data_IF_754892932596
#
_entry.id   IF_754892932596
#
_cell.length_a   1.000
_cell.length_b   1.000
_cell.length_c   1.000
_cell.angle_alpha   90.00
_cell.angle_beta   90.00
_cell.angle_gamma   90.00
#
_symmetry.space_group_name_H-M   'P 1'
#
loop_
_entity.id
_entity.type
_entity.pdbx_description
1 polymer ?
#
# COMPACT_ATOMS: atom_id res chain seq x y z
N UNK A 1 57.07 -59.83 -27.37
CA UNK A 1 55.54 -60.45 -28.19
C UNK A 1 55.05 -61.49 -26.95
N UNK A 2 53.96 -61.42 -27.14
CA UNK A 2 52.80 -60.36 -27.68
C UNK A 2 51.65 -59.95 -26.58
N UNK A 3 51.80 -58.21 -26.78
CA UNK A 3 50.14 -57.58 -26.75
C UNK A 3 49.46 -57.49 -25.58
N UNK A 4 48.71 -56.25 -24.99
CA UNK A 4 47.45 -55.82 -24.66
C UNK A 4 46.46 -55.72 -25.27
N UNK A 5 45.59 -55.14 -24.91
CA UNK A 5 44.86 -54.71 -23.56
C UNK A 5 43.44 -54.91 -23.22
N UNK A 6 43.12 -54.68 -22.59
CA UNK A 6 42.31 -53.03 -22.64
C UNK A 6 41.30 -52.82 -20.88
N UNK A 7 40.95 -52.13 -20.85
CA UNK A 7 40.66 -51.39 -19.31
C UNK A 7 38.76 -51.25 -20.11
N UNK A 8 37.94 -51.59 -19.03
CA UNK A 8 37.52 -50.42 -18.57
C UNK A 8 37.40 -49.70 -17.23
N UNK A 9 38.39 -49.20 -16.21
CA UNK A 9 38.34 -48.05 -15.08
C UNK A 9 37.11 -46.84 -15.96
N UNK A 10 36.10 -47.30 -16.33
CA UNK A 10 34.72 -45.73 -16.60
C UNK A 10 33.74 -45.77 -16.27
N UNK A 11 33.31 -46.02 -14.75
CA UNK A 11 31.79 -45.83 -14.59
C UNK A 11 32.20 -44.63 -13.40
N UNK A 12 33.11 -44.23 -12.35
CA UNK A 12 33.12 -43.69 -11.49
C UNK A 12 33.43 -42.00 -11.85
N UNK A 13 33.51 -41.59 -12.86
CA UNK A 13 33.16 -40.09 -13.38
C UNK A 13 32.30 -39.68 -13.90
N UNK A 14 31.11 -40.13 -13.91
CA UNK A 14 29.59 -39.95 -14.73
C UNK A 14 28.81 -39.64 -13.89
N UNK A 15 29.07 -39.42 -12.60
CA UNK A 15 28.14 -39.09 -11.23
C UNK A 15 28.61 -37.72 -10.80
N UNK A 16 29.56 -37.16 -10.70
CA UNK A 16 30.11 -36.00 -10.42
C UNK A 16 29.46 -34.78 -11.14
N UNK A 17 29.09 -35.35 -12.38
CA UNK A 17 28.88 -33.97 -13.61
C UNK A 17 27.52 -33.46 -13.36
N UNK A 18 26.17 -34.91 -13.30
CA UNK A 18 24.79 -34.15 -12.75
C UNK A 18 24.41 -33.62 -11.73
N UNK A 19 25.46 -33.59 -10.88
CA UNK A 19 25.22 -32.64 -9.26
C UNK A 19 25.32 -31.27 -9.50
N UNK A 20 25.91 -30.82 -10.68
CA UNK A 20 26.36 -29.37 -10.98
C UNK A 20 25.25 -28.64 -11.64
N UNK A 21 24.56 -28.96 -12.10
CA UNK A 21 22.96 -28.21 -12.71
C UNK A 21 21.81 -28.54 -11.73
N UNK A 22 22.08 -28.36 -10.91
CA UNK A 22 20.83 -28.27 -9.73
C UNK A 22 21.19 -26.48 -9.18
N UNK A 23 22.04 -25.84 -9.49
CA UNK A 23 21.61 -24.24 -9.09
C UNK A 23 21.42 -23.17 -9.59
N UNK A 24 20.13 -24.22 -10.48
CA UNK A 24 19.39 -22.74 -11.58
C UNK A 24 18.69 -21.92 -10.01
N UNK A 25 19.34 -20.83 -9.55
CA UNK A 25 18.94 -20.03 -8.66
C UNK A 25 17.47 -19.54 -8.56
N UNK A 26 16.64 -19.46 -7.42
CA UNK A 26 15.75 -19.18 -7.35
C UNK A 26 15.80 -18.01 -7.16
N UNK A 27 15.15 -17.55 -8.94
CA UNK A 27 14.99 -15.68 -8.85
C UNK A 27 13.49 -15.73 -7.65
N UNK A 28 13.99 -15.19 -6.67
CA UNK A 28 12.92 -14.94 -5.83
C UNK A 28 11.88 -13.56 -6.73
N UNK A 29 10.78 -14.01 -6.92
CA UNK A 29 10.02 -12.90 -7.48
C UNK A 29 9.78 -12.14 -6.55
N UNK A 30 10.87 -11.29 -5.94
CA UNK A 30 11.02 -9.79 -5.00
C UNK A 30 10.30 -8.80 -6.27
N UNK A 31 9.49 -7.97 -5.40
CA UNK A 31 9.40 -6.29 -6.36
C UNK A 31 11.10 -5.80 -6.20
N UNK A 32 11.72 -5.28 -6.94
CA UNK A 32 13.35 -4.80 -7.00
C UNK A 32 11.97 -3.16 -6.68
N UNK A 33 12.81 -2.46 -5.78
CA UNK A 33 12.43 -1.23 -5.26
C UNK A 33 11.44 -0.82 -4.80
N UNK A 34 11.27 -1.89 -3.76
CA UNK A 34 9.63 -1.62 -2.93
C UNK A 34 10.19 -0.93 -1.43
N UNK A 35 9.76 0.01 -0.89
CA UNK A 35 10.27 0.37 0.69
C UNK A 35 8.58 -0.86 0.89
N UNK A 36 9.35 -1.75 2.02
CA UNK A 36 8.44 -2.04 2.78
C UNK A 36 7.54 -1.14 4.13
N UNK A 37 8.89 -0.68 4.48
CA UNK A 37 7.93 0.43 5.25
C UNK A 37 6.86 0.77 4.71
N UNK A 38 7.09 1.71 3.79
CA UNK A 38 5.57 2.46 2.94
C UNK A 38 3.97 1.29 2.78
N UNK A 39 4.65 -0.23 2.71
CA UNK A 39 3.37 -0.99 2.19
C UNK A 39 3.18 -1.36 3.62
N UNK A 40 3.71 -1.23 4.85
CA UNK A 40 2.96 -1.24 5.79
C UNK A 40 2.26 -0.38 6.60
N UNK A 41 2.87 0.53 6.18
CA UNK A 41 1.68 2.26 6.55
C UNK A 41 0.72 2.42 5.75
N UNK A 42 0.82 1.75 4.53
CA UNK A 42 -0.51 1.92 3.23
C UNK A 42 -1.37 0.91 3.98
N UNK A 43 -1.11 -0.89 3.90
CA UNK A 43 -2.05 -1.54 5.01
C UNK A 43 -2.32 -1.24 6.37
N UNK A 44 -1.58 -0.74 6.93
CA UNK A 44 -1.85 -0.01 8.54
C UNK A 44 -2.98 0.64 7.96
N UNK A 45 -3.03 1.61 7.22
CA UNK A 45 -3.71 2.77 6.89
C UNK A 45 -5.44 2.45 6.09
N UNK A 46 -5.05 1.18 5.48
CA UNK A 46 -6.30 0.57 4.91
C UNK A 46 -7.44 -0.17 6.01
N UNK A 47 -6.30 -0.43 7.12
CA UNK A 47 -7.41 -1.14 8.21
C UNK A 47 -7.85 -0.06 8.89
N UNK A 48 -6.98 0.96 9.23
CA UNK A 48 -7.26 1.79 10.52
C UNK A 48 -8.60 2.96 9.89
N UNK A 49 -8.63 3.28 8.59
CA UNK A 49 -10.03 3.63 7.88
C UNK A 49 -11.37 2.67 7.87
N UNK A 50 -11.26 1.70 8.20
CA UNK A 50 -12.36 0.66 8.27
C UNK A 50 -12.76 -0.16 9.39
N UNK A 51 -11.16 -0.25 10.32
CA UNK A 51 -11.70 -0.85 11.43
C UNK A 51 -11.71 -0.25 13.17
N UNK A 52 -11.33 1.15 13.08
CA UNK A 52 -11.22 2.18 14.32
C UNK A 52 -12.48 3.46 14.20
N UNK A 53 -13.16 3.63 15.15
CA UNK A 53 -14.50 3.99 15.00
C UNK A 53 -13.33 5.84 15.55
N UNK A 54 -13.63 6.38 14.67
CA UNK A 54 -13.11 7.70 14.89
C UNK A 54 -14.13 9.23 14.50
N UNK A 55 -14.28 10.10 14.68
CA UNK A 55 -14.92 11.42 14.04
C UNK A 55 -13.91 12.73 14.48
N UNK A 56 -14.66 13.48 13.13
CA UNK A 56 -13.76 14.95 13.46
C UNK A 56 -14.06 15.61 12.08
N UNK A 57 -13.59 16.87 12.23
CA UNK A 57 -13.98 17.68 11.06
C UNK A 57 -12.76 17.94 9.99
N UNK A 58 -13.19 17.70 8.93
CA UNK A 58 -12.85 18.08 7.86
C UNK A 58 -12.34 18.81 6.97
N UNK A 59 -11.29 19.70 6.37
CA UNK A 59 -11.72 20.37 4.91
C UNK A 59 -11.45 19.68 3.75
N UNK A 60 -11.76 20.10 2.77
CA UNK A 60 -11.60 19.62 1.54
C UNK A 60 -11.84 20.68 0.53
N UNK A 61 -10.84 21.01 0.10
CA UNK A 61 -10.27 21.92 -0.77
C UNK A 61 -9.95 21.68 -2.16
N UNK A 62 -10.67 22.14 -3.25
CA UNK A 62 -10.65 21.94 -5.18
C UNK A 62 -10.33 22.84 -5.48
N UNK A 63 -9.17 23.53 -5.73
CA UNK A 63 -8.54 24.77 -6.35
C UNK A 63 -9.05 25.86 -5.12
N UNK A 64 -9.49 26.71 -5.43
CA UNK A 64 -10.55 28.33 -4.64
C UNK A 64 -11.28 27.89 -4.19
N UNK A 65 -11.75 26.43 -4.04
CA UNK A 65 -13.11 26.45 -3.46
C UNK A 65 -12.53 25.35 -1.97
N UNK A 66 -13.64 25.91 -1.02
CA UNK A 66 -12.93 24.74 -0.08
C UNK A 66 -14.39 24.87 0.70
N UNK A 67 -14.50 23.21 1.43
CA UNK A 67 -15.79 22.59 1.89
C UNK A 67 -15.39 22.12 3.48
N UNK A 68 -15.74 22.29 4.19
CA UNK A 68 -16.11 21.82 5.97
C UNK A 68 -16.87 20.77 6.24
N UNK A 69 -16.39 19.66 6.35
CA UNK A 69 -17.18 18.70 7.14
C UNK A 69 -17.28 18.28 7.93
N UNK A 70 -18.13 17.18 8.26
CA UNK A 70 -17.71 16.35 9.83
C UNK A 70 -18.14 15.40 9.44
N UNK A 71 -16.90 14.83 9.63
CA UNK A 71 -16.91 12.95 9.57
C UNK A 71 -17.21 12.07 10.74
N UNK A 72 -17.92 11.45 10.73
CA UNK A 72 -18.03 10.22 11.53
C UNK A 72 -18.24 8.89 11.43
N UNK A 73 -17.26 7.84 11.75
CA UNK A 73 -16.89 6.35 11.45
C UNK A 73 -17.04 5.92 12.85
N UNK A 74 -18.21 5.05 12.82
CA UNK A 74 -18.09 4.26 13.86
C UNK A 74 -18.43 1.84 13.41
N UNK A 75 -17.50 1.83 14.38
CA UNK A 75 -17.50 0.45 14.49
C UNK A 75 -17.76 -0.49 15.37
N UNK A 76 -19.19 -1.67 15.13
CA UNK A 76 -19.45 -2.21 16.03
C UNK A 76 -19.44 -3.85 15.90
N UNK A 77 -19.88 -4.97 16.55
CA UNK A 77 -19.98 -6.13 16.11
C UNK A 77 -21.13 -6.25 14.92
N UNK A 78 -21.89 -5.12 14.34
CA UNK A 78 -22.85 -5.38 13.10
C UNK A 78 -21.70 -4.59 12.43
N UNK A 79 -21.16 -3.98 12.43
CA UNK A 79 -19.96 -3.38 10.90
C UNK A 79 -19.85 -2.03 11.40
N UNK A 80 -19.24 -1.36 10.34
CA UNK A 80 -18.77 -0.05 10.40
C UNK A 80 -20.31 0.74 9.46
N UNK A 81 -20.18 2.01 10.38
CA UNK A 81 -21.25 2.86 9.69
C UNK A 81 -20.80 4.43 9.91
N UNK A 82 -20.97 5.29 8.87
CA UNK A 82 -20.11 6.58 8.28
C UNK A 82 -21.71 7.40 8.38
N UNK A 83 -21.10 8.56 8.60
CA UNK A 83 -21.81 9.54 8.31
C UNK A 83 -20.70 11.12 7.62
N UNK A 84 -21.02 12.00 6.53
CA UNK A 84 -20.51 12.82 6.05
C UNK A 84 -21.17 14.02 6.14
N UNK A 85 -21.32 15.01 6.78
CA UNK A 85 -22.23 15.85 6.52
C UNK A 85 -21.40 17.63 6.78
N UNK A 86 -21.84 17.94 5.89
CA UNK A 86 -21.46 19.33 4.78
C UNK A 86 -21.53 20.49 6.07
N UNK A 87 -20.38 21.21 6.37
CA UNK A 87 -20.56 22.23 8.03
C UNK A 87 -20.92 23.74 6.92
N UNK A 88 -20.69 24.01 5.75
CA UNK A 88 -20.75 25.08 5.09
C UNK A 88 -21.76 24.79 3.86
N UNK A 89 -22.49 25.95 3.47
CA UNK A 89 -23.54 25.39 2.32
C UNK A 89 -24.55 24.59 2.57
N UNK A 90 -25.41 23.90 1.92
CA UNK A 90 -26.53 23.17 2.03
C UNK A 90 -26.68 22.41 3.03
N UNK A 91 -25.46 22.12 3.62
CA UNK A 91 -26.01 20.93 5.12
C UNK A 91 -26.11 20.15 4.24
N UNK A 92 -26.03 19.60 3.47
CA UNK A 92 -26.15 18.07 2.76
C UNK A 92 -25.56 17.20 3.63
N UNK A 93 -25.80 15.71 3.89
CA UNK A 93 -25.67 14.43 4.61
C UNK A 93 -25.66 13.58 3.97
N UNK A 94 -24.49 12.68 4.36
CA UNK A 94 -24.67 11.29 3.67
C UNK A 94 -24.33 10.40 4.69
N UNK A 95 -25.14 9.06 4.89
CA UNK A 95 -25.06 8.45 5.87
C UNK A 95 -24.77 6.71 5.29
N UNK A 96 -23.91 6.20 5.44
CA UNK A 96 -23.81 4.82 5.26
C UNK A 96 -23.60 3.95 6.49
N UNK A 97 -24.87 3.05 6.14
CA UNK A 97 -25.46 2.12 7.56
C UNK A 97 -24.86 1.01 7.40
N UNK A 98 -24.33 0.20 8.20
CA UNK A 98 -24.50 -0.86 8.25
C UNK A 98 -23.75 -1.40 7.04
N UNK A 99 -22.29 -1.32 7.65
CA UNK A 99 -21.10 -1.90 6.18
C UNK A 99 -20.60 -3.10 7.07
N UNK A 100 -20.65 -4.24 6.49
CA UNK A 100 -19.98 -5.73 6.67
C UNK A 100 -18.63 -5.11 6.56
N UNK A 101 -17.53 -5.83 7.97
CA UNK A 101 -16.35 -5.41 8.14
C UNK A 101 -15.29 -6.32 6.84
N UNK A 102 -16.19 -7.77 6.42
CA UNK A 102 -15.88 -7.99 5.76
C UNK A 102 -16.02 -7.84 4.18
N UNK A 103 -16.48 -6.78 3.73
CA UNK A 103 -16.97 -6.35 2.66
C UNK A 103 -15.92 -5.46 2.16
N UNK A 104 -14.73 -5.99 1.64
CA UNK A 104 -13.29 -4.86 1.40
C UNK A 104 -13.88 -4.18 -0.36
N UNK A 105 -13.74 -2.84 0.05
CA UNK A 105 -13.94 -2.26 -1.50
C UNK A 105 -12.74 -2.59 -2.29
N UNK A 106 -13.02 -2.52 -3.59
CA UNK A 106 -11.81 -3.04 -4.60
C UNK A 106 -10.45 -1.86 -4.62
N UNK A 107 -10.93 -0.62 -4.58
CA UNK A 107 -9.91 0.36 -3.93
C UNK A 107 -8.60 -0.14 -3.07
N UNK A 108 -9.63 -0.19 -1.60
CA UNK A 108 -9.04 -0.33 -0.51
C UNK A 108 -7.99 -1.99 -0.46
N UNK A 109 -8.31 -3.05 -1.55
CA UNK A 109 -7.74 -4.40 -1.57
C UNK A 109 -6.35 -3.98 -2.55
N UNK A 110 -6.38 -3.10 -3.25
CA UNK A 110 -5.11 -2.64 -3.80
C UNK A 110 -3.74 -2.26 -2.60
N UNK A 111 -4.46 -1.33 -1.81
CA UNK A 111 -3.48 -0.74 -0.71
C UNK A 111 -2.54 -1.86 0.73
N UNK A 112 -3.62 -2.63 0.68
CA UNK A 112 -3.41 -4.23 1.50
C UNK A 112 -1.99 -4.67 0.20
N UNK A 113 -0.99 -5.30 1.15
CA UNK A 113 0.26 -6.10 1.08
C UNK A 113 -0.03 -7.26 -0.20
N UNK A 114 0.34 -7.32 -1.52
CA UNK A 114 0.09 -8.02 -2.45
C UNK A 114 0.60 -9.52 -1.81
N UNK A 115 -0.50 -10.47 -1.94
CA UNK A 115 -0.34 -11.78 -1.24
C UNK A 115 0.08 -13.19 -2.49
N UNK A 116 0.69 -12.53 -3.73
CA UNK A 116 0.93 -13.63 -4.53
C UNK A 116 1.85 -13.17 -5.24
N UNK A 117 2.95 -12.82 -5.39
CA UNK A 117 4.41 -12.79 -6.06
C UNK A 117 4.35 -11.34 -7.15
N UNK A 118 2.87 -10.67 -6.63
CA UNK A 118 2.75 -9.35 -7.83
C UNK A 118 3.20 -8.30 -6.69
N UNK A 119 3.61 -7.38 -7.62
CA UNK A 119 3.92 -6.01 -6.91
C UNK A 119 2.99 -5.03 -6.38
N UNK A 120 1.69 -5.24 -6.76
CA UNK A 120 0.62 -4.41 -6.62
C UNK A 120 0.54 -3.19 -6.74
N UNK A 121 0.62 -2.45 -5.98
CA UNK A 121 0.52 -0.78 -5.83
C UNK A 121 1.73 -0.35 -6.36
N UNK A 122 2.91 -0.98 -5.66
CA UNK A 122 4.08 -0.57 -5.92
C UNK A 122 5.18 -0.88 -7.61
N UNK A 123 4.00 -2.07 -8.23
CA UNK A 123 4.23 -2.05 -9.59
C UNK A 123 4.43 -0.66 -10.58
N UNK A 124 3.35 0.29 -9.87
CA UNK A 124 3.25 1.75 -10.33
C UNK A 124 3.67 2.56 -9.82
N UNK A 125 3.66 2.66 -8.61
CA UNK A 125 3.93 3.99 -7.51
C UNK A 125 5.65 3.76 -6.89
N UNK A 126 6.29 4.77 -6.68
CA UNK A 126 7.81 4.56 -5.81
C UNK A 126 7.29 5.13 -4.61
N UNK A 127 7.55 5.06 -3.53
CA UNK A 127 7.41 5.23 -2.22
C UNK A 127 8.01 6.18 -1.32
N UNK A 128 7.99 7.10 -0.91
CA UNK A 128 9.10 7.91 -0.01
C UNK A 128 8.16 7.83 1.33
N UNK A 129 8.83 7.08 2.58
CA UNK A 129 8.42 8.00 3.84
C UNK A 129 9.47 8.28 4.76
N UNK A 130 9.20 9.31 5.11
CA UNK A 130 9.56 9.96 6.14
C UNK A 130 8.74 10.39 7.48
N UNK A 131 9.46 11.27 8.38
CA UNK A 131 8.44 12.15 9.69
C UNK A 131 7.66 12.45 9.00
N UNK A 132 6.60 12.90 9.41
CA UNK A 132 5.40 14.37 9.01
C UNK A 132 5.45 15.07 9.88
N UNK A 133 4.75 16.15 9.55
CA UNK A 133 4.25 17.18 10.58
C UNK A 133 3.42 17.07 11.04
N UNK A 134 3.12 17.61 12.11
CA UNK A 134 1.79 17.61 13.42
C UNK A 134 0.23 18.18 12.49
N UNK A 135 -0.69 17.65 12.87
CA UNK A 135 -1.96 17.57 11.74
C UNK A 135 -3.13 17.34 13.16
N UNK A 136 -3.78 18.47 12.91
CA UNK A 136 -5.00 18.30 13.97
C UNK A 136 -4.21 17.73 15.81
N UNK A 137 -3.33 18.32 16.36
CA UNK A 137 -2.24 18.60 16.96
C UNK A 137 -2.03 16.64 17.13
N UNK A 138 -2.06 15.87 16.37
CA UNK A 138 -1.04 14.57 16.26
C UNK A 138 -0.16 14.51 15.16
N UNK A 139 1.13 13.51 16.16
CA UNK A 139 2.19 13.20 15.47
C UNK A 139 2.00 12.55 13.79
N UNK A 140 2.79 12.52 13.21
CA UNK A 140 2.12 11.97 11.77
C UNK A 140 3.71 11.36 11.26
N UNK A 141 3.23 10.63 10.17
CA UNK A 141 4.08 10.14 9.22
C UNK A 141 3.55 10.48 7.98
N UNK A 142 4.46 11.17 6.99
CA UNK A 142 4.24 11.13 5.71
C UNK A 142 4.40 10.36 4.46
N UNK A 143 3.55 10.06 3.76
CA UNK A 143 3.91 9.01 2.89
C UNK A 143 3.43 9.78 1.42
N UNK A 144 5.09 10.20 0.53
CA UNK A 144 5.12 10.42 -1.11
C UNK A 144 4.78 9.15 -1.71
N UNK A 145 3.77 9.63 -2.37
CA UNK A 145 3.23 8.43 -3.33
C UNK A 145 4.22 8.95 -4.76
N UNK A 146 4.69 8.25 -5.52
CA UNK A 146 4.92 9.10 -7.08
C UNK A 146 4.87 7.97 -8.20
N UNK A 147 4.21 8.45 -9.46
CA UNK A 147 3.91 7.35 -10.07
C UNK A 147 5.13 7.17 -11.22
N UNK A 148 5.11 5.91 -11.93
CA UNK A 148 5.93 5.33 -12.45
C UNK A 148 5.94 6.05 -13.86
N UNK A 149 5.21 6.13 -14.28
CA UNK A 149 5.08 6.36 -15.52
C UNK A 149 3.61 8.11 -15.83
N UNK A 150 3.50 8.58 -16.55
CA UNK A 150 2.90 9.92 -16.93
C UNK A 150 1.26 9.79 -17.22
N UNK A 151 0.66 8.91 -16.65
CA UNK A 151 -0.80 8.78 -17.01
C UNK A 151 -1.88 8.41 -15.74
N UNK A 152 -0.78 8.95 -14.60
CA UNK A 152 -1.25 8.83 -12.66
C UNK A 152 -1.24 9.90 -11.97
N UNK A 153 -1.99 10.40 -11.43
CA UNK A 153 -1.35 11.11 -10.08
C UNK A 153 -0.29 11.10 -9.36
N UNK A 154 0.28 11.58 -8.74
CA UNK A 154 1.20 11.38 -7.26
C UNK A 154 -0.05 12.09 -6.26
N UNK A 155 0.49 11.06 -4.97
CA UNK A 155 -0.08 11.80 -3.61
C UNK A 155 1.41 12.27 -2.43
N UNK A 156 0.35 12.53 -2.01
CA UNK A 156 0.96 13.13 -0.51
C UNK A 156 0.29 12.55 0.62
N UNK A 157 -0.06 11.36 1.55
CA UNK A 157 -0.57 11.31 2.43
C UNK A 157 -0.27 11.33 3.80
N UNK A 158 -0.72 12.30 4.40
CA UNK A 158 -0.52 12.04 5.93
C UNK A 158 -1.05 11.27 7.25
N UNK A 159 0.15 10.36 7.91
CA UNK A 159 -1.06 9.30 8.76
C UNK A 159 -0.59 9.41 10.07
N UNK A 160 -1.87 9.59 11.04
CA UNK A 160 -1.44 9.40 12.33
C UNK A 160 -0.75 8.28 12.83
N UNK A 161 0.45 8.79 13.45
CA UNK A 161 1.73 7.86 14.22
C UNK A 161 1.29 7.07 14.66
N UNK A 162 0.69 6.86 15.68
CA UNK A 162 -0.34 6.13 16.54
C UNK A 162 -0.98 5.15 16.26
N UNK A 163 -2.59 5.20 15.19
CA UNK A 163 -3.17 4.65 14.74
C UNK A 163 -3.25 4.70 13.49
N UNK A 164 -2.44 4.71 12.50
CA UNK A 164 -2.68 4.86 11.05
C UNK A 164 -3.37 5.69 10.33
N UNK A 165 -4.54 5.88 10.91
CA UNK A 165 -5.49 7.02 10.09
C UNK A 165 -4.75 8.13 9.52
N UNK A 166 -5.82 8.33 8.05
CA UNK A 166 -5.56 9.55 7.15
C UNK A 166 -5.71 10.45 7.77
N UNK A 167 -4.81 11.49 7.67
CA UNK A 167 -5.25 12.75 8.55
C UNK A 167 -5.42 13.94 7.35
N UNK A 168 -4.97 13.85 6.11
CA UNK A 168 -4.42 14.48 4.95
C UNK A 168 -3.95 13.62 3.55
N UNK A 169 -4.89 14.03 2.67
CA UNK A 169 -4.60 13.77 1.25
C UNK A 169 -4.13 14.74 0.41
N UNK A 170 -3.00 14.87 -0.49
CA UNK A 170 -3.34 15.91 -1.37
C UNK A 170 -2.58 15.24 -2.63
N UNK A 171 -3.63 15.11 -3.54
CA UNK A 171 -3.16 14.97 -5.23
C UNK A 171 -2.08 15.45 -5.79
N UNK A 172 -1.22 15.37 -6.02
CA UNK A 172 -0.04 15.72 -6.92
C UNK A 172 -0.30 15.75 -8.35
N UNK A 173 -0.37 16.57 -9.12
CA UNK A 173 0.36 16.36 -10.93
C UNK A 173 1.43 16.76 -11.05
N UNK A 174 1.79 15.98 -12.28
CA UNK A 174 3.14 16.06 -12.86
C UNK A 174 3.76 17.04 -12.62
N UNK A 175 3.37 18.28 -12.48
CA UNK A 175 3.67 19.78 -12.36
C UNK A 175 4.40 20.08 -11.48
N UNK A 176 3.80 18.77 -9.97
CA UNK A 176 4.05 19.47 -8.75
C UNK A 176 3.07 20.36 -7.96
N UNK A 177 2.30 21.01 -9.25
CA UNK A 177 1.36 22.09 -8.60
C UNK A 177 -0.12 21.15 -7.73
N UNK A 178 -0.45 22.03 -7.14
CA UNK A 178 -1.36 21.46 -6.13
C UNK A 178 -2.54 22.45 -6.17
#
# INVERSE_FOLDING_TARGET
MPTSPTHPVLYTRFIAVLALLLGAGAVAAGCPDVDERALKWLDKMSHSLRETSYEGVVTLQRGKEMQVMQVSHAVDENGSSESLTELTGSGAQVRRLSHPLDCVHPGVKLLRSPTDGHCGVAAHYRFDVSDGDRVAGRRAVRLQIEPRDMYRFGYVLTLDKETGLLLRSRTVNHSHKT
#
